data_IF_372698570973
#
_entry.id   IF_372698570973
#
_cell.length_a   1.000
_cell.length_b   1.000
_cell.length_c   1.000
_cell.angle_alpha   90.00
_cell.angle_beta   90.00
_cell.angle_gamma   90.00
#
_symmetry.space_group_name_H-M   'P 1'
#
loop_
_entity.id
_entity.type
_entity.pdbx_description
1 polymer ?
#
# COMPACT_ATOMS: atom_id res chain seq x y z
N UNK A 1 6.61 33.40 60.90
CA UNK A 1 6.36 31.73 60.42
C UNK A 1 5.91 32.26 58.90
N UNK A 2 6.97 31.86 58.37
CA UNK A 2 6.91 32.70 56.83
C UNK A 2 6.48 30.77 56.23
N UNK A 3 4.80 31.04 55.29
CA UNK A 3 4.72 30.18 54.45
C UNK A 3 4.81 30.22 53.26
N UNK A 4 5.81 29.32 52.52
CA UNK A 4 6.40 29.18 51.15
C UNK A 4 5.65 28.50 50.62
N UNK A 5 5.15 28.85 49.77
CA UNK A 5 4.12 28.64 48.63
C UNK A 5 4.85 28.30 47.38
N UNK A 6 4.80 26.74 47.49
CA UNK A 6 6.06 26.24 46.41
C UNK A 6 4.99 26.25 45.31
N UNK A 7 4.81 27.08 44.40
CA UNK A 7 4.24 26.62 42.84
C UNK A 7 5.01 25.56 42.46
N UNK A 8 4.36 24.70 42.08
CA UNK A 8 4.64 23.25 41.50
C UNK A 8 3.97 23.80 40.05
N UNK A 9 4.49 24.65 38.73
CA UNK A 9 4.36 24.61 37.51
C UNK A 9 4.07 23.26 37.29
N UNK A 10 3.44 22.53 36.76
CA UNK A 10 3.25 21.13 36.25
C UNK A 10 3.13 21.48 34.79
N UNK A 11 4.20 21.57 34.17
CA UNK A 11 4.01 21.57 32.63
C UNK A 11 3.63 20.56 32.16
N UNK A 12 2.27 20.44 31.82
CA UNK A 12 1.77 19.43 31.00
C UNK A 12 2.30 19.61 29.76
N UNK A 13 3.43 19.06 29.43
CA UNK A 13 4.16 18.20 27.97
C UNK A 13 2.24 17.81 27.46
N UNK A 14 1.46 18.72 26.83
CA UNK A 14 0.28 18.24 25.67
C UNK A 14 1.44 17.85 24.36
N UNK A 15 2.20 16.40 24.17
CA UNK A 15 2.18 15.89 23.20
C UNK A 15 0.84 16.13 22.28
N UNK A 16 1.45 16.79 21.34
CA UNK A 16 0.19 16.67 20.55
C UNK A 16 0.37 15.84 19.68
N UNK A 17 -0.30 14.76 20.06
CA UNK A 17 -0.76 13.42 19.07
C UNK A 17 -1.21 14.16 18.12
N UNK A 18 -1.13 14.33 16.94
CA UNK A 18 -1.65 15.12 15.54
C UNK A 18 -2.05 13.47 15.00
N UNK A 19 -3.65 13.40 16.05
CA UNK A 19 -4.38 12.61 15.52
C UNK A 19 -4.59 12.82 14.12
N UNK A 20 -3.77 12.13 13.31
CA UNK A 20 -4.79 12.18 11.82
C UNK A 20 -5.90 11.52 11.59
N UNK A 21 -6.97 12.23 12.33
CA UNK A 21 -8.25 11.52 11.66
C UNK A 21 -8.50 11.05 10.55
N UNK A 22 -8.50 9.86 9.88
CA UNK A 22 -8.96 9.32 8.79
C UNK A 22 -10.18 9.36 8.82
N UNK A 23 -11.11 9.39 9.80
CA UNK A 23 -12.24 9.27 9.63
C UNK A 23 -13.11 10.33 8.90
N UNK A 24 -12.19 11.74 9.23
CA UNK A 24 -12.51 12.70 8.30
C UNK A 24 -12.62 12.68 6.81
N UNK A 25 -11.95 12.07 6.62
CA UNK A 25 -11.45 11.23 5.14
C UNK A 25 -11.90 10.36 4.27
N UNK A 26 -12.44 9.54 5.36
CA UNK A 26 -12.78 7.95 4.88
C UNK A 26 -13.76 7.50 5.32
N UNK A 27 -15.10 7.58 5.28
CA UNK A 27 -16.33 6.91 6.01
C UNK A 27 -15.82 5.50 6.52
N UNK A 28 -15.47 5.18 5.41
CA UNK A 28 -15.30 3.44 5.66
C UNK A 28 -13.65 3.12 5.53
N UNK A 29 -12.78 2.41 6.09
CA UNK A 29 -11.70 1.76 5.96
C UNK A 29 -11.23 0.81 6.61
N UNK A 30 -10.64 -0.43 6.51
CA UNK A 30 -10.06 -1.37 6.84
C UNK A 30 -8.48 -1.76 6.71
N UNK A 31 -8.09 -1.65 8.14
CA UNK A 31 -6.18 -2.10 8.33
C UNK A 31 -5.81 -3.29 7.70
N UNK A 32 -4.93 -3.19 7.26
CA UNK A 32 -4.47 -4.75 6.78
C UNK A 32 -3.03 -4.77 7.16
N UNK A 33 -3.03 -5.65 8.18
CA UNK A 33 -1.38 -5.77 8.39
C UNK A 33 -0.77 -6.81 7.26
N UNK A 34 0.61 -6.81 7.00
CA UNK A 34 1.85 -7.40 6.02
C UNK A 34 1.33 -8.67 6.31
N UNK A 35 1.09 -9.47 7.74
CA UNK A 35 1.27 -10.05 7.83
C UNK A 35 0.05 -11.34 7.58
N UNK A 36 -0.98 -10.73 7.15
CA UNK A 36 -2.48 -10.98 7.13
C UNK A 36 -2.56 -11.27 5.45
N UNK A 37 -1.63 -10.78 3.93
CA UNK A 37 -1.50 -11.05 3.21
C UNK A 37 -0.88 -12.51 2.75
N UNK A 38 -2.01 -13.37 2.36
CA UNK A 38 -1.39 -14.37 1.87
C UNK A 38 -1.09 -14.31 0.61
N UNK A 39 0.56 -15.00 0.10
CA UNK A 39 1.53 -14.74 -0.94
C UNK A 39 1.60 -16.26 -1.42
N UNK A 40 1.42 -15.92 -2.77
CA UNK A 40 1.75 -17.78 -3.19
C UNK A 40 2.29 -17.36 -4.69
N UNK A 41 2.96 -17.70 -5.27
CA UNK A 41 3.69 -18.00 -7.11
C UNK A 41 3.12 -19.22 -7.72
N UNK A 42 2.55 -19.51 -8.33
CA UNK A 42 2.62 -20.33 -9.45
C UNK A 42 2.85 -20.16 -10.59
N UNK A 43 3.93 -21.21 -11.16
CA UNK A 43 4.76 -21.09 -11.77
C UNK A 43 3.84 -21.74 -13.24
N UNK A 44 3.42 -21.24 -14.18
CA UNK A 44 2.90 -22.07 -15.33
C UNK A 44 3.61 -22.63 -16.13
N UNK A 45 3.54 -24.59 -16.04
CA UNK A 45 3.77 -25.27 -16.73
C UNK A 45 5.09 -25.71 -17.03
N UNK A 46 5.81 -26.32 -17.11
CA UNK A 46 7.14 -26.82 -17.00
C UNK A 46 8.49 -27.33 -17.94
N UNK A 47 7.74 -26.18 -19.14
CA UNK A 47 8.33 -25.75 -19.95
C UNK A 47 9.29 -24.49 -20.64
N UNK A 48 10.59 -24.86 -20.22
CA UNK A 48 11.69 -24.85 -19.88
C UNK A 48 11.49 -22.87 -21.05
N UNK A 49 11.53 -21.76 -20.02
CA UNK A 49 11.89 -20.77 -20.53
C UNK A 49 11.81 -19.89 -18.74
N UNK A 50 12.85 -19.22 -18.29
CA UNK A 50 12.67 -18.66 -17.23
C UNK A 50 11.92 -17.25 -17.35
N UNK A 51 11.15 -17.07 -17.99
CA UNK A 51 10.54 -15.94 -18.61
C UNK A 51 9.70 -15.56 -17.34
N UNK A 52 10.10 -14.09 -17.18
CA UNK A 52 9.66 -13.48 -15.64
C UNK A 52 8.03 -13.21 -15.96
N UNK A 53 7.45 -13.42 -17.22
CA UNK A 53 6.08 -12.98 -17.26
C UNK A 53 5.42 -14.36 -17.35
N UNK A 54 5.99 -15.44 -17.15
CA UNK A 54 5.29 -16.73 -17.07
C UNK A 54 4.85 -17.06 -15.55
N UNK A 55 5.14 -15.79 -14.81
CA UNK A 55 4.55 -16.36 -13.36
C UNK A 55 3.22 -15.64 -13.00
N UNK A 56 2.20 -16.41 -12.44
CA UNK A 56 0.82 -15.75 -11.60
C UNK A 56 1.46 -15.90 -9.93
N UNK A 57 1.22 -14.25 -9.53
CA UNK A 57 1.16 -14.13 -8.14
C UNK A 57 -0.37 -14.42 -8.27
N UNK A 58 -0.79 -14.97 -6.45
CA UNK A 58 -2.24 -15.05 -5.60
C UNK A 58 -1.75 -14.32 -4.96
N UNK A 59 -2.46 -13.06 -4.20
CA UNK A 59 -2.63 -12.19 -3.36
C UNK A 59 -3.62 -12.70 -2.63
N UNK A 60 -3.79 -13.27 -1.57
CA UNK A 60 -5.28 -13.45 -0.73
C UNK A 60 -5.26 -12.62 0.64
N UNK A 61 -6.53 -11.78 1.07
CA UNK A 61 -6.78 -11.11 2.05
C UNK A 61 -8.08 -11.35 2.33
N UNK A 62 -8.20 -10.88 3.65
CA UNK A 62 -9.71 -10.67 3.89
C UNK A 62 -9.75 -9.19 4.08
N UNK A 63 -10.90 -8.58 3.71
CA UNK A 63 -11.04 -6.72 4.29
C UNK A 63 -12.93 -6.61 4.00
N UNK A 64 -12.76 -5.84 4.76
CA UNK A 64 -14.54 -5.18 4.70
C UNK A 64 -15.74 -6.29 4.27
N UNK A 65 -15.51 -7.07 5.32
CA UNK A 65 -16.39 -8.74 5.12
C UNK A 65 -16.54 -9.50 3.87
N UNK A 66 -15.36 -9.06 2.81
CA UNK A 66 -15.02 -9.39 1.87
C UNK A 66 -13.84 -10.37 2.05
N UNK A 67 -13.48 -11.84 0.97
CA UNK A 67 -12.66 -12.47 0.84
C UNK A 67 -12.00 -12.07 -0.43
N UNK A 68 -10.64 -11.09 -0.41
CA UNK A 68 -10.28 -11.22 -1.64
C UNK A 68 -9.47 -12.29 -2.34
N UNK A 69 -9.17 -12.63 -3.55
CA UNK A 69 -8.07 -13.53 -3.99
C UNK A 69 -7.88 -12.58 -5.51
N UNK A 70 -6.58 -12.25 -5.45
CA UNK A 70 -6.39 -11.84 -7.08
C UNK A 70 -4.69 -11.98 -7.68
N UNK A 71 -5.44 -12.83 -9.14
CA UNK A 71 -4.54 -13.01 -9.82
C UNK A 71 -4.11 -11.97 -10.43
N UNK A 72 -2.66 -12.00 -10.73
CA UNK A 72 -2.08 -11.06 -10.72
C UNK A 72 -0.65 -11.56 -11.76
N UNK A 73 -0.41 -11.01 -12.93
CA UNK A 73 0.73 -10.47 -14.17
C UNK A 73 1.52 -9.79 -14.01
N UNK A 74 2.49 -10.24 -14.33
CA UNK A 74 3.71 -8.67 -13.90
C UNK A 74 2.55 -7.92 -15.31
N UNK A 75 3.23 -6.74 -14.87
CA UNK A 75 2.86 -5.31 -16.24
C UNK A 75 4.24 -5.23 -17.22
N UNK A 76 3.55 -5.67 -18.77
CA UNK A 76 4.62 -5.20 -19.48
C UNK A 76 4.79 -3.79 -19.46
N UNK A 77 6.00 -2.97 -20.08
CA UNK A 77 5.96 -1.67 -20.44
C UNK A 77 5.20 -0.92 -19.97
N UNK A 78 5.09 -0.94 -18.69
CA UNK A 78 5.07 0.31 -17.51
C UNK A 78 5.94 1.67 -17.23
N UNK A 79 7.12 0.73 -17.32
CA UNK A 79 7.61 1.77 -17.36
C UNK A 79 8.76 1.83 -18.40
N UNK A 80 9.23 2.61 -19.25
CA UNK A 80 10.18 2.90 -20.21
C UNK A 80 11.53 2.17 -19.87
N UNK A 81 12.64 1.66 -20.67
CA UNK A 81 13.61 1.06 -20.22
C UNK A 81 14.58 2.52 -19.80
N UNK A 82 14.71 3.44 -20.61
CA UNK A 82 15.54 4.85 -19.77
C UNK A 82 14.73 5.58 -18.83
N UNK A 83 13.57 5.01 -18.37
CA UNK A 83 12.77 5.63 -17.02
C UNK A 83 13.84 5.87 -15.80
N UNK A 84 13.52 7.00 -15.30
CA UNK A 84 14.71 7.23 -14.16
C UNK A 84 13.96 8.10 -13.00
N UNK A 85 13.87 7.69 -11.84
CA UNK A 85 12.90 8.94 -11.09
C UNK A 85 14.30 9.27 -10.21
N UNK A 86 14.22 10.87 -9.83
CA UNK A 86 15.01 11.18 -9.17
C UNK A 86 14.42 12.18 -8.19
N UNK A 87 15.27 12.08 -6.90
CA UNK A 87 14.34 13.32 -5.77
C UNK A 87 15.83 14.57 -5.98
N UNK A 88 15.14 15.47 -6.14
CA UNK A 88 16.02 16.92 -6.07
C UNK A 88 15.84 17.06 -4.70
N UNK A 89 16.70 17.93 -4.41
CA UNK A 89 17.21 18.53 -3.16
C UNK A 89 17.03 20.13 -3.24
N UNK A 90 15.97 20.58 -2.59
CA UNK A 90 15.80 22.39 -2.87
C UNK A 90 16.87 22.94 -2.50
N UNK A 91 17.62 22.39 -1.46
CA UNK A 91 18.88 23.63 -1.26
C UNK A 91 20.15 23.94 -1.59
N UNK A 92 20.60 22.15 -3.08
CA UNK A 92 21.95 22.15 -3.56
C UNK A 92 21.56 21.85 -4.99
N UNK A 93 20.26 21.25 -5.61
CA UNK A 93 20.17 21.11 -6.70
C UNK A 93 20.79 19.99 -7.32
N UNK A 94 20.63 19.21 -6.16
CA UNK A 94 21.26 17.64 -6.51
C UNK A 94 20.22 16.94 -6.73
N UNK A 95 20.54 15.55 -7.71
CA UNK A 95 19.35 14.93 -8.38
C UNK A 95 20.24 13.44 -7.22
N UNK A 96 19.62 13.03 -6.38
CA UNK A 96 19.17 11.82 -6.18
C UNK A 96 18.72 10.80 -6.71
N UNK A 97 19.03 9.46 -7.18
CA UNK A 97 18.59 8.39 -7.66
C UNK A 97 17.94 7.74 -6.83
N UNK A 98 16.52 7.46 -7.28
CA UNK A 98 15.35 6.87 -6.67
C UNK A 98 15.86 5.25 -7.75
N UNK A 99 16.01 4.25 -6.90
CA UNK A 99 15.96 2.64 -7.66
C UNK A 99 14.30 2.00 -7.80
N UNK A 100 13.53 2.09 -8.94
CA UNK A 100 12.44 1.57 -8.63
C UNK A 100 12.34 0.46 -9.43
N UNK A 101 12.24 -0.59 -8.77
CA UNK A 101 11.39 -2.10 -9.32
C UNK A 101 10.36 -1.91 -10.22
N UNK A 102 11.35 -2.14 -11.66
CA UNK A 102 9.98 -1.68 -12.31
C UNK A 102 9.86 -2.94 -12.68
N UNK A 103 9.38 -4.67 -11.89
CA UNK A 103 8.90 -5.76 -11.96
C UNK A 103 7.72 -5.89 -10.92
N UNK A 104 8.05 -4.94 -10.17
CA UNK A 104 6.96 -4.89 -8.96
C UNK A 104 5.46 -4.51 -9.17
N UNK A 105 4.81 -4.18 -10.50
CA UNK A 105 4.06 -3.81 -11.04
C UNK A 105 3.36 -5.25 -11.60
N UNK A 106 1.65 -5.57 -11.10
CA UNK A 106 1.17 -6.10 -11.48
C UNK A 106 0.19 -5.49 -12.04
N UNK A 107 -0.94 -6.62 -13.46
CA UNK A 107 -2.39 -5.91 -13.18
C UNK A 107 -3.20 -7.68 -13.32
N UNK A 108 -4.42 -7.53 -13.40
CA UNK A 108 -5.32 -9.19 -12.68
C UNK A 108 -6.47 -8.68 -13.36
N UNK A 109 -7.11 -9.93 -12.22
CA UNK A 109 -8.37 -9.85 -11.80
C UNK A 109 -8.74 -10.17 -10.13
N UNK A 110 -9.72 -10.30 -9.57
CA UNK A 110 -10.47 -10.65 -8.80
C UNK A 110 -10.98 -12.40 -8.74
N UNK A 111 -10.31 -13.40 -8.15
CA UNK A 111 -10.55 -14.91 -8.73
C UNK A 111 -12.09 -15.11 -8.52
N UNK A 112 -12.86 -15.48 -10.00
CA UNK A 112 -14.58 -15.92 -9.73
C UNK A 112 -15.01 -14.48 -10.09
N UNK A 113 -14.71 -13.45 -10.48
CA UNK A 113 -15.05 -12.27 -11.25
C UNK A 113 -14.36 -12.14 -12.51
N UNK A 114 -14.65 -11.92 -13.38
CA UNK A 114 -14.17 -12.12 -14.67
C UNK A 114 -14.12 -10.73 -14.99
N UNK A 115 -15.16 -9.74 -14.80
CA UNK A 115 -15.14 -8.21 -15.11
C UNK A 115 -14.63 -7.91 -14.37
N UNK A 116 -13.91 -8.19 -13.20
CA UNK A 116 -12.97 -7.91 -12.32
C UNK A 116 -11.35 -6.60 -13.05
N UNK A 117 -10.79 -5.76 -12.35
CA UNK A 117 -9.76 -5.54 -12.67
C UNK A 117 -8.84 -5.25 -11.47
N UNK A 118 -7.67 -5.86 -11.17
CA UNK A 118 -6.60 -5.23 -10.51
C UNK A 118 -5.57 -4.41 -10.43
N UNK A 119 -5.10 -3.57 -10.38
CA UNK A 119 -3.60 -3.27 -10.47
C UNK A 119 -3.13 -2.62 -9.25
N UNK A 120 -1.74 -3.48 -9.17
CA UNK A 120 -1.51 -3.42 -7.75
C UNK A 120 0.49 -3.52 -7.85
N UNK A 121 1.12 -2.67 -7.18
CA UNK A 121 2.27 -2.30 -7.03
C UNK A 121 2.57 -3.31 -5.29
N UNK A 122 3.70 -4.06 -5.45
CA UNK A 122 4.24 -4.71 -4.49
C UNK A 122 5.60 -4.17 -4.26
N UNK A 123 6.03 -3.85 -3.11
CA UNK A 123 7.07 -3.45 -2.48
C UNK A 123 7.26 -3.89 -1.11
N UNK A 124 8.13 -4.93 -0.66
CA UNK A 124 8.59 -4.91 0.60
C UNK A 124 7.10 -5.79 1.55
N UNK A 125 6.49 -6.59 0.61
CA UNK A 125 5.55 -6.98 0.51
C UNK A 125 4.07 -6.04 1.67
N UNK A 126 4.61 -4.86 1.16
CA UNK A 126 3.63 -3.95 1.02
C UNK A 126 2.97 -3.72 0.06
N UNK A 127 1.33 -3.63 -0.38
CA UNK A 127 0.77 -3.19 -1.50
C UNK A 127 -0.27 -2.72 -2.01
N UNK A 128 0.39 -1.73 -2.58
CA UNK A 128 -0.60 -0.46 -3.14
C UNK A 128 -1.60 -0.82 -4.62
N UNK A 129 -2.72 -0.79 -4.17
CA UNK A 129 -3.33 -1.29 -5.15
C UNK A 129 -5.15 -0.78 -5.73
N UNK A 130 -5.67 -0.92 -6.46
CA UNK A 130 -6.68 -0.31 -7.27
C UNK A 130 -7.22 -1.28 -7.65
N UNK A 131 -8.32 -1.97 -7.22
CA UNK A 131 -9.37 -3.19 -7.19
C UNK A 131 -10.58 -2.84 -7.59
N UNK A 132 -11.28 -2.92 -8.84
CA UNK A 132 -12.35 -2.65 -9.54
C UNK A 132 -13.34 -3.70 -9.66
N UNK A 133 -14.63 -4.37 -8.93
CA UNK A 133 -15.33 -5.56 -9.17
C UNK A 133 -16.62 -4.91 -9.90
N UNK A 134 -17.31 -5.48 -10.27
CA UNK A 134 -18.72 -5.33 -10.64
C UNK A 134 -19.63 -4.28 -10.21
N UNK A 135 -19.37 -4.50 -9.21
CA UNK A 135 -19.85 -3.32 -7.64
C UNK A 135 -19.52 -1.91 -7.27
N UNK A 136 -18.25 -2.49 -6.81
CA UNK A 136 -17.34 -1.44 -6.35
C UNK A 136 -16.13 -1.01 -7.06
N UNK A 137 -15.64 -0.18 -6.29
CA UNK A 137 -14.21 -0.02 -6.51
C UNK A 137 -13.36 0.29 -5.52
N UNK A 138 -12.13 -0.08 -4.99
CA UNK A 138 -11.50 -0.41 -3.60
C UNK A 138 -10.02 0.14 -4.00
N UNK A 139 -9.35 0.88 -3.28
CA UNK A 139 -7.98 1.36 -3.11
C UNK A 139 -7.54 1.06 -2.12
N UNK A 140 -6.35 0.02 -1.79
CA UNK A 140 -4.94 0.17 -0.86
C UNK A 140 -4.34 0.63 -1.03
N UNK A 141 -3.53 1.26 0.25
CA UNK A 141 -2.59 2.05 0.34
C UNK A 141 -1.84 2.00 1.63
N UNK A 142 -0.30 2.30 1.25
CA UNK A 142 0.64 1.93 2.56
C UNK A 142 -0.64 3.11 4.05
N UNK A 143 -0.28 2.61 5.19
CA UNK A 143 -0.97 2.92 5.94
C UNK A 143 -0.08 4.80 6.74
N UNK A 144 1.41 4.73 6.03
CA UNK A 144 2.06 5.22 6.64
C UNK A 144 2.37 6.53 6.09
N UNK A 145 1.46 6.56 5.02
CA UNK A 145 0.78 8.22 4.09
C UNK A 145 -0.16 8.69 5.00
N UNK A 146 -1.02 7.67 6.11
CA UNK A 146 -1.96 8.88 6.47
C UNK A 146 -1.65 8.67 8.33
N UNK A 147 -1.04 7.34 8.55
CA UNK A 147 -0.63 7.26 9.73
C UNK A 147 0.67 7.23 10.17
N UNK A 148 1.48 7.83 11.23
CA UNK A 148 2.88 7.62 11.99
C UNK A 148 3.14 6.16 12.17
N UNK A 149 4.44 6.03 12.08
CA UNK A 149 4.82 4.67 12.34
C UNK A 149 3.54 3.30 12.00
N UNK A 150 3.79 3.19 10.95
CA UNK A 150 2.49 2.25 10.34
C UNK A 150 3.39 1.27 8.93
N UNK A 151 4.37 1.75 8.79
CA UNK A 151 5.52 0.78 7.73
C UNK A 151 4.76 -0.48 7.41
N UNK A 152 4.05 -1.40 8.14
CA UNK A 152 3.68 -2.59 7.74
C UNK A 152 2.14 -3.23 7.88
N UNK A 153 1.18 -1.80 7.61
CA UNK A 153 -0.13 -1.64 7.60
C UNK A 153 -0.40 -0.73 6.49
N UNK A 154 -1.10 -1.29 6.11
CA UNK A 154 -2.25 -0.74 4.67
C UNK A 154 -3.29 -1.07 5.25
N UNK A 155 -4.39 0.54 4.20
CA UNK A 155 -5.50 0.83 4.47
C UNK A 155 -6.50 0.54 3.39
N UNK A 156 -7.76 -0.56 3.01
CA UNK A 156 -8.01 -0.45 2.33
C UNK A 156 -9.76 0.33 2.56
N UNK A 157 -9.79 1.12 1.33
CA UNK A 157 -10.83 1.90 1.09
C UNK A 157 -11.80 1.51 0.21
N UNK A 158 -13.52 1.80 0.00
CA UNK A 158 -13.79 1.98 -1.22
C UNK A 158 -13.87 3.47 -1.30
N UNK A 159 -14.39 3.41 -3.09
CA UNK A 159 -14.25 4.45 -3.83
C UNK A 159 -15.40 5.16 -3.93
N UNK A 160 -16.32 5.86 -3.00
CA UNK A 160 -17.67 6.28 -3.81
C UNK A 160 -17.35 6.98 -4.55
N UNK A 161 -18.35 6.79 -5.46
CA UNK A 161 -18.75 7.31 -7.32
C UNK A 161 -19.52 8.34 -6.68
#
# INVERSE_FOLDING_TARGET
>A
MIVKYSFLVIFLIQSGLCNFDLTKNLRYFETIHKSQLGHRIVKRGATVSYHKFNTIKEVEFKALGKDFKLILSPTKGLLSSKFRAVEVDDEDDKELFIPIDKDSFYEGRVFGEDESKAQVHMEDGVITATIRTSEDLFHIEPAWRHLPESDQVMILHPVWR
#
